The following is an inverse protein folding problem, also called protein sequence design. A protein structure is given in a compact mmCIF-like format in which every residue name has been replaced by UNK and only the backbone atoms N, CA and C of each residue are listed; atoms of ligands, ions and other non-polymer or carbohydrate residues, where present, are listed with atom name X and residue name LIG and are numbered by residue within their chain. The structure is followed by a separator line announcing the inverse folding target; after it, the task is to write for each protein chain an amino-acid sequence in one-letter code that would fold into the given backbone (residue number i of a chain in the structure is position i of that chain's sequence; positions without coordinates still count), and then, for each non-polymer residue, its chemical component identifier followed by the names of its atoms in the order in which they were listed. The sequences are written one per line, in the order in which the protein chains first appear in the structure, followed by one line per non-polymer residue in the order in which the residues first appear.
data_IF_675301543628
#
_entry.id   IF_675301543628
#
_cell.length_a   1.000
_cell.length_b   1.000
_cell.length_c   1.000
_cell.angle_alpha   90.00
_cell.angle_beta   90.00
_cell.angle_gamma   90.00
#
_symmetry.space_group_name_H-M   'P 1'
#
loop_
_entity.id
_entity.type
_entity.pdbx_description
1 polymer ?
#
# COMPACT_ATOMS: atom_id res chain seq x y z
N UNK A 1 12.58 5.83 11.62
CA UNK A 1 11.52 6.10 10.81
C UNK A 1 10.32 5.00 11.53
N UNK A 2 9.37 5.21 11.27
CA UNK A 2 8.22 4.38 11.66
C UNK A 2 8.18 2.87 10.96
N UNK A 3 7.63 1.66 11.80
CA UNK A 3 7.74 0.46 11.41
C UNK A 3 6.15 0.11 10.29
N UNK A 4 5.38 1.15 10.88
CA UNK A 4 4.31 0.61 10.08
C UNK A 4 3.25 1.94 9.52
N UNK A 5 2.66 1.56 8.52
CA UNK A 5 2.21 3.57 7.92
C UNK A 5 0.73 3.59 9.21
N UNK A 6 0.41 2.56 10.00
CA UNK A 6 -0.09 2.98 11.33
C UNK A 6 0.42 4.26 12.32
N UNK A 7 1.80 4.16 12.22
CA UNK A 7 2.81 4.94 13.13
C UNK A 7 3.53 6.11 12.49
N UNK A 8 3.12 6.37 11.11
CA UNK A 8 3.32 7.34 10.66
C UNK A 8 2.71 9.14 11.78
N UNK A 9 4.44 9.50 12.24
CA UNK A 9 3.64 10.66 12.70
C UNK A 9 3.40 12.15 11.99
N UNK A 10 3.71 12.15 10.45
CA UNK A 10 3.38 13.01 10.17
C UNK A 10 2.08 13.18 9.04
N UNK A 11 1.22 12.11 9.49
CA UNK A 11 -0.18 12.09 8.54
C UNK A 11 -0.74 11.29 9.25
N UNK A 12 -1.98 11.18 10.14
CA UNK A 12 -2.37 10.17 10.44
C UNK A 12 -3.12 9.37 9.29
N UNK A 13 -2.81 7.79 9.19
CA UNK A 13 -3.73 7.20 8.73
C UNK A 13 -4.26 6.28 9.59
N UNK A 14 -5.26 6.34 10.25
CA UNK A 14 -6.16 5.50 10.86
C UNK A 14 -6.95 4.55 10.17
N UNK A 15 -7.54 3.30 10.42
CA UNK A 15 -7.38 2.06 9.86
C UNK A 15 -8.93 2.18 8.69
N UNK A 16 -9.65 3.00 9.16
CA UNK A 16 -11.14 3.33 8.40
C UNK A 16 -10.72 4.11 6.86
N UNK A 17 -9.82 5.26 7.25
CA UNK A 17 -9.18 5.84 5.90
C UNK A 17 -7.88 4.99 5.05
N UNK A 18 -7.21 4.14 5.83
CA UNK A 18 -6.74 3.22 4.91
C UNK A 18 -7.70 2.25 4.38
N UNK A 19 -8.19 1.79 4.67
CA UNK A 19 -9.04 0.61 4.02
C UNK A 19 -9.93 1.28 2.50
N UNK A 20 -10.46 2.58 3.32
CA UNK A 20 -11.32 3.33 2.30
C UNK A 20 -10.41 3.46 0.73
N UNK A 21 -9.27 3.74 1.00
CA UNK A 21 -8.64 3.90 -0.14
C UNK A 21 -7.42 2.66 -0.33
N UNK A 22 -7.32 2.04 0.08
CA UNK A 22 -6.81 0.78 -0.17
C UNK A 22 -6.90 0.24 -2.06
N UNK A 23 -7.66 -0.35 -2.14
CA UNK A 23 -8.13 -0.69 -3.15
C UNK A 23 -8.05 0.24 -4.02
N UNK A 24 -8.45 1.56 -4.35
CA UNK A 24 -8.27 2.49 -5.51
C UNK A 24 -6.40 2.66 -5.52
N UNK A 25 -5.59 2.83 -4.79
CA UNK A 25 -4.32 2.97 -4.28
C UNK A 25 -3.59 1.57 -4.89
N UNK A 26 -4.07 0.45 -4.77
CA UNK A 26 -3.54 -0.65 -5.35
C UNK A 26 -3.54 -0.86 -6.61
N UNK A 27 -5.06 -0.60 -7.55
CA UNK A 27 -4.75 -0.27 -8.53
C UNK A 27 -4.02 0.96 -8.89
N UNK A 28 -3.87 2.30 -8.88
CA UNK A 28 -2.85 2.99 -9.07
C UNK A 28 -1.46 2.72 -9.21
N UNK A 29 -1.12 1.64 -8.15
CA UNK A 29 0.53 1.43 -8.00
C UNK A 29 0.88 0.24 -9.09
N UNK A 30 -0.41 -0.47 -9.55
CA UNK A 30 -0.17 -1.23 -10.62
C UNK A 30 0.17 -0.53 -11.91
N UNK A 31 -0.93 0.32 -11.94
CA UNK A 31 -0.67 1.05 -13.54
C UNK A 31 0.38 2.23 -13.17
N UNK A 32 1.12 2.03 -12.15
CA UNK A 32 2.69 3.31 -12.12
C UNK A 32 3.41 3.08 -13.03
N UNK A 33 4.03 3.52 -14.27
CA UNK A 33 5.09 3.77 -15.05
C UNK A 33 6.24 2.70 -13.98
N UNK A 34 6.48 2.84 -12.92
CA UNK A 34 7.46 2.36 -12.52
C UNK A 34 7.35 0.95 -12.16
N UNK A 35 6.22 0.83 -11.99
CA UNK A 35 5.86 -0.84 -11.91
C UNK A 35 6.21 -2.02 -13.08
N UNK A 36 6.50 -1.17 -14.06
CA UNK A 36 6.66 -2.07 -15.64
C UNK A 36 8.28 -2.48 -15.46
N UNK A 37 8.97 -1.36 -15.15
CA UNK A 37 10.32 -1.84 -14.55
C UNK A 37 10.41 -3.19 -13.04
N UNK A 38 9.36 -3.42 -12.15
CA UNK A 38 9.74 -4.43 -11.37
C UNK A 38 9.62 -6.05 -12.16
N UNK A 39 10.84 -6.52 -11.48
CA UNK A 39 11.23 -7.46 -11.82
C UNK A 39 10.03 -8.94 -12.16
N UNK A 40 8.94 -8.64 -10.99
CA UNK A 40 7.61 -9.34 -10.82
C UNK A 40 6.56 -8.67 -11.57
N UNK A 41 5.86 -9.03 -12.05
CA UNK A 41 4.55 -8.19 -12.35
C UNK A 41 3.72 -8.34 -11.62
N UNK A 42 3.51 -7.70 -10.34
CA UNK A 42 2.40 -7.69 -9.34
C UNK A 42 0.72 -7.71 -9.91
N UNK A 43 -0.18 -8.30 -9.58
CA UNK A 43 -1.12 -7.93 -9.39
C UNK A 43 -2.12 -6.91 -8.57
N UNK A 44 -3.15 -6.39 -8.56
CA UNK A 44 -3.80 -5.53 -7.61
C UNK A 44 -3.63 -6.56 -6.45
N UNK A 45 -4.37 -7.25 -6.47
CA UNK A 45 -4.37 -8.44 -5.21
C UNK A 45 -2.84 -8.40 -4.55
N UNK A 46 -1.95 -8.67 -5.31
CA UNK A 46 -0.54 -8.78 -4.61
C UNK A 46 -0.16 -6.76 -4.21
N UNK A 47 -0.27 -6.05 -4.74
CA UNK A 47 -0.24 -4.69 -4.08
C UNK A 47 -1.00 -4.29 -2.69
N UNK A 48 -2.61 -4.82 -2.79
CA UNK A 48 -3.60 -4.82 -1.41
C UNK A 48 -2.84 -5.64 -0.75
N UNK A 49 -1.87 -7.04 -0.60
CA UNK A 49 -1.73 -7.90 0.10
C UNK A 49 0.04 -7.02 0.91
N UNK A 50 0.77 -6.34 0.15
CA UNK A 50 1.36 -5.30 0.71
C UNK A 50 1.32 -4.29 1.22
N UNK A 51 0.39 -3.22 0.65
CA UNK A 51 -0.04 -2.33 1.18
C UNK A 51 -0.77 -2.46 2.91
N UNK A 52 -1.13 -3.84 2.92
CA UNK A 52 -1.79 -4.62 4.48
C UNK A 52 -0.98 -4.91 5.17
N UNK A 53 0.44 -5.12 4.87
CA UNK A 53 1.40 -5.63 5.48
C UNK A 53 2.53 -4.41 6.30
N UNK A 54 2.22 -3.77 5.21
CA UNK A 54 2.90 -2.29 5.64
C UNK A 54 1.75 -1.34 6.82
N UNK A 55 0.75 -1.65 6.30
CA UNK A 55 0.00 -1.10 7.67
C UNK A 55 -0.33 -1.61 8.79
N UNK A 56 -0.10 -3.03 9.07
CA UNK A 56 -0.39 -3.81 10.04
C UNK A 56 1.12 -4.52 10.95
N UNK A 57 2.08 -4.27 10.17
CA UNK A 57 3.36 -4.71 10.82
C UNK A 57 3.50 -6.39 10.56
N UNK A 58 3.25 -6.88 9.70
CA UNK A 58 3.32 -8.19 9.28
C UNK A 58 4.68 -8.63 8.40
#
# INVERSE_FOLDING_TARGET
MPKTLSQCGEVEINEITFVNVLDRMSHHAVDDPCTLTNPNYPSVQDVKGLYTKAFYGA
#
